data_IF_133487098857
#
_entry.id   IF_133487098857
#
_cell.length_a   1.000
_cell.length_b   1.000
_cell.length_c   1.000
_cell.angle_alpha   90.00
_cell.angle_beta   90.00
_cell.angle_gamma   90.00
#
_symmetry.space_group_name_H-M   'P 1'
#
loop_
_entity.id
_entity.type
_entity.pdbx_description
1 polymer ?
#
# COMPACT_ATOMS: atom_id res chain seq x y z
N UNK A 1 10.39 -1.79 -12.35
CA UNK A 1 9.41 -1.86 -12.19
C UNK A 1 8.94 -2.21 -11.07
N UNK A 2 8.67 -1.58 -9.69
CA UNK A 2 8.03 -2.20 -8.33
C UNK A 2 6.87 -3.03 -8.37
N UNK A 3 7.47 -4.13 -7.38
CA UNK A 3 6.30 -5.51 -7.30
C UNK A 3 5.08 -4.70 -6.19
N UNK A 4 4.41 -5.57 -6.33
CA UNK A 4 3.13 -5.28 -5.09
C UNK A 4 3.23 -5.86 -4.19
N UNK A 5 4.21 -6.55 -4.03
CA UNK A 5 4.95 -7.24 -2.31
C UNK A 5 5.25 -5.70 -2.49
N UNK A 6 6.52 -5.03 -3.17
CA UNK A 6 7.00 -4.18 -1.93
C UNK A 6 6.31 -2.96 -1.76
N UNK A 7 5.46 -3.15 -2.76
CA UNK A 7 4.46 -1.66 -2.50
C UNK A 7 3.50 -2.20 -0.87
N UNK A 8 2.96 -2.61 -1.27
CA UNK A 8 2.90 -3.42 0.17
C UNK A 8 3.13 -3.37 1.71
N UNK A 9 4.94 -3.87 1.19
CA UNK A 9 5.65 -3.66 2.62
C UNK A 9 6.17 -2.15 3.15
N UNK A 10 6.06 -1.26 1.94
CA UNK A 10 6.84 0.14 2.05
C UNK A 10 5.08 0.94 2.77
N UNK A 11 4.03 0.03 2.32
CA UNK A 11 2.84 0.97 2.68
C UNK A 11 3.14 0.22 4.28
N UNK A 12 3.03 -0.81 5.12
CA UNK A 12 3.42 -1.44 6.44
C UNK A 12 4.05 -0.37 7.19
N UNK A 13 5.60 -0.67 6.09
CA UNK A 13 6.79 0.38 6.78
C UNK A 13 6.61 2.11 7.35
N UNK A 14 5.37 2.05 6.51
CA UNK A 14 4.55 3.74 6.47
C UNK A 14 3.68 3.77 7.87
N UNK A 15 3.53 2.70 8.64
CA UNK A 15 2.69 2.50 9.53
C UNK A 15 1.33 2.27 9.42
N UNK A 16 1.08 1.84 7.54
CA UNK A 16 -0.09 1.01 7.24
C UNK A 16 -0.78 -0.87 8.06
N UNK A 17 -1.88 -1.00 8.10
CA UNK A 17 -2.13 -2.14 8.53
C UNK A 17 -2.82 -2.71 7.38
N UNK A 18 -2.23 -4.13 7.18
CA UNK A 18 -3.15 -4.98 6.33
C UNK A 18 -4.59 -5.14 6.42
N UNK A 19 -5.08 -4.50 7.56
CA UNK A 19 -6.70 -4.70 7.36
C UNK A 19 -7.15 -3.03 6.87
N UNK A 20 -6.13 -1.87 7.17
CA UNK A 20 -6.22 -0.52 6.78
C UNK A 20 -6.21 -0.52 5.00
N UNK A 21 -5.65 -1.26 4.75
CA UNK A 21 -4.91 -1.67 2.78
C UNK A 21 -5.98 -2.46 2.48
N UNK A 22 -6.62 -3.15 2.86
CA UNK A 22 -8.01 -4.08 2.68
C UNK A 22 -8.89 -3.07 2.57
N UNK A 23 -9.58 -2.33 3.61
CA UNK A 23 -10.53 -1.24 3.60
C UNK A 23 -10.56 -0.14 2.74
N UNK A 24 -9.03 0.12 2.05
CA UNK A 24 -8.74 1.13 1.59
C UNK A 24 -8.90 0.50 0.01
N UNK A 25 -8.25 -0.35 -0.59
CA UNK A 25 -8.05 -1.25 -1.81
C UNK A 25 -8.86 -2.10 -2.32
N UNK A 26 -10.24 -2.45 -1.28
CA UNK A 26 -11.03 -3.62 -1.64
C UNK A 26 -10.21 -4.92 -2.08
N UNK A 27 -9.08 -4.96 -1.56
CA UNK A 27 -7.84 -6.36 -1.94
C UNK A 27 -8.12 -6.95 -0.65
N UNK A 28 -8.63 -8.05 -0.49
CA UNK A 28 -9.18 -9.16 1.02
C UNK A 28 -7.90 -9.33 1.33
N UNK A 29 -8.04 -9.17 2.69
CA UNK A 29 -6.10 -9.38 3.90
C UNK A 29 -5.87 -10.48 3.10
N UNK A 30 -6.47 -12.24 2.87
CA UNK A 30 -6.04 -12.87 2.68
C UNK A 30 -5.15 -12.89 1.46
N UNK A 31 -5.49 -11.80 0.24
CA UNK A 31 -4.90 -11.90 -0.62
C UNK A 31 -3.39 -11.32 -0.60
N UNK A 32 -3.68 -10.00 -0.08
CA UNK A 32 -2.31 -9.08 0.32
C UNK A 32 -1.41 -10.18 1.49
N UNK A 33 -1.62 -10.91 2.49
CA UNK A 33 -1.29 -11.95 2.92
C UNK A 33 -0.24 -12.76 1.87
N UNK A 34 -0.72 -13.46 1.10
CA UNK A 34 -0.48 -14.07 -0.31
C UNK A 34 0.68 -13.35 -0.85
N UNK A 35 0.23 -11.88 -0.98
CA UNK A 35 1.50 -11.27 -1.82
C UNK A 35 2.46 -11.15 -0.90
N UNK A 36 2.36 -10.70 0.62
CA UNK A 36 3.55 -10.47 1.27
C UNK A 36 4.41 -11.79 1.52
N UNK A 37 3.24 -12.60 1.43
CA UNK A 37 4.24 -14.22 1.72
C UNK A 37 5.48 -14.34 0.46
N UNK A 38 4.82 -14.00 -0.64
CA UNK A 38 5.62 -14.75 -2.13
C UNK A 38 5.04 -15.55 -2.57
N UNK A 39 4.25 -16.20 -2.31
CA UNK A 39 2.82 -16.78 -2.65
C UNK A 39 2.44 -16.78 -3.89
N UNK A 40 2.10 -15.41 -4.16
CA UNK A 40 1.28 -14.75 -5.16
C UNK A 40 2.10 -13.54 -5.12
N UNK A 41 3.17 -13.90 -5.84
CA UNK A 41 4.01 -12.94 -6.75
C UNK A 41 4.31 -11.82 -7.96
N UNK A 42 3.10 -12.74 -8.52
CA UNK A 42 2.58 -12.03 -9.38
C UNK A 42 0.74 -11.97 -9.67
N UNK A 43 -0.40 -10.67 -8.90
CA UNK A 43 -1.21 -10.47 -8.88
C UNK A 43 -1.66 -9.88 -9.80
N UNK A 44 -2.89 -10.51 -10.13
CA UNK A 44 -3.70 -9.69 -11.64
C UNK A 44 -3.75 -8.17 -11.17
N UNK A 45 -3.21 -7.89 -12.60
CA UNK A 45 -2.92 -6.35 -12.95
C UNK A 45 -3.90 -5.44 -12.34
N UNK A 46 -5.48 -6.18 -12.01
CA UNK A 46 -6.27 -4.94 -11.72
C UNK A 46 -5.63 -5.06 -9.67
N UNK A 47 -5.21 -5.92 -9.23
CA UNK A 47 -4.86 -6.21 -7.75
C UNK A 47 -3.77 -4.63 -8.03
N UNK A 48 -2.71 -5.20 -8.57
CA UNK A 48 -0.92 -4.16 -8.77
C UNK A 48 -1.93 -3.36 -8.99
N UNK A 49 -2.52 -2.55 -9.41
CA UNK A 49 -2.90 -1.07 -9.87
C UNK A 49 -3.38 -1.02 -8.80
N UNK A 50 -4.34 -0.96 -8.18
CA UNK A 50 -5.27 -0.64 -6.46
C UNK A 50 -3.79 -0.66 -5.46
N UNK A 51 -3.23 -1.67 -5.45
CA UNK A 51 -1.85 -1.30 -4.35
C UNK A 51 -1.20 -0.44 -4.59
N UNK A 52 -0.80 -0.28 -6.33
CA UNK A 52 -0.11 0.66 -6.38
C UNK A 52 -0.32 1.91 -5.98
N UNK A 53 -2.09 2.75 -6.66
CA UNK A 53 -2.44 3.70 -6.22
C UNK A 53 -2.74 3.82 -5.09
N UNK A 54 -3.36 2.70 -4.23
CA UNK A 54 -3.01 3.15 -2.60
C UNK A 54 -1.79 3.61 -2.04
N UNK A 55 -0.46 3.31 -2.48
CA UNK A 55 0.82 3.66 -2.32
C UNK A 55 1.04 5.25 -2.22
N UNK A 56 0.34 5.75 -3.71
CA UNK A 56 0.61 6.81 -4.13
C UNK A 56 -0.27 7.91 -3.31
N UNK A 57 -1.63 7.42 -2.77
CA UNK A 57 -2.03 9.00 -1.61
C UNK A 57 -1.75 8.36 -0.94
N UNK A 58 -1.60 7.89 -0.19
CA UNK A 58 -0.46 7.08 1.03
C UNK A 58 0.46 8.72 1.13
N UNK A 59 1.33 8.23 0.18
CA UNK A 59 2.74 9.35 -0.41
C UNK A 59 2.53 10.62 -0.31
N UNK A 60 1.36 10.91 -0.23
CA UNK A 60 0.51 12.62 -1.04
C UNK A 60 0.74 12.57 0.22
N UNK A 61 -0.36 12.48 1.15
CA UNK A 61 -1.19 12.21 2.50
C UNK A 61 0.29 12.65 3.48
N UNK A 62 1.27 12.10 3.30
CA UNK A 62 2.13 11.95 3.94
C UNK A 62 3.07 12.81 3.72
N UNK A 63 3.21 13.48 2.59
CA UNK A 63 4.10 14.74 2.21
C UNK A 63 3.47 16.19 2.33
N UNK A 64 1.95 16.13 2.58
CA UNK A 64 0.94 17.01 2.88
C UNK A 64 1.20 17.69 4.26
N UNK A 65 0.85 16.33 5.15
CA UNK A 65 1.64 16.11 6.37
C UNK A 65 2.49 16.86 6.93
N UNK A 66 3.69 16.85 6.33
CA UNK A 66 4.85 17.67 6.68
C UNK A 66 5.01 19.20 5.98
N UNK A 67 4.25 19.64 5.39
CA UNK A 67 3.98 20.98 5.16
C UNK A 67 3.54 21.67 5.88
N UNK A 68 3.09 20.93 6.99
CA UNK A 68 1.98 21.62 8.15
C UNK A 68 3.03 22.06 9.50
N UNK A 69 3.58 20.99 9.99
CA UNK A 69 4.76 20.93 10.94
C UNK A 69 5.59 21.65 10.53
N UNK A 70 5.57 22.40 9.68
CA UNK A 70 6.89 23.21 9.22
C UNK A 70 6.55 24.96 10.06
N UNK A 71 5.48 25.15 9.86
CA UNK A 71 4.48 26.35 10.34
C UNK A 71 4.21 26.88 11.93
N UNK A 72 4.38 26.12 12.72
CA UNK A 72 4.00 26.25 13.86
C UNK A 72 5.44 26.19 14.37
#
# INVERSE_FOLDING_TARGET
>A
MSTAKEHLERCIAAGATQKEIEAKTGVSQATISRILSGEHADPRSSTSTKIKSFRVRAKKRAAEVKSEQVAA
#
